data_IF_507070523426
#
_entry.id   IF_507070523426
#
_cell.length_a   1.000
_cell.length_b   1.000
_cell.length_c   1.000
_cell.angle_alpha   90.00
_cell.angle_beta   90.00
_cell.angle_gamma   90.00
#
_symmetry.space_group_name_H-M   'P 1'
#
loop_
_entity.id
_entity.type
_entity.pdbx_description
1 polymer ?
#
# COMPACT_ATOMS: atom_id res chain seq x y z
N UNK A 1 23.34 17.93 -0.58
CA UNK A 1 22.00 18.56 -0.74
C UNK A 1 21.21 18.03 -1.77
N UNK A 2 21.68 18.75 -2.92
CA UNK A 2 20.62 18.45 -4.06
C UNK A 2 20.16 16.88 -4.53
N UNK A 3 21.19 16.07 -4.00
CA UNK A 3 20.81 14.81 -4.99
C UNK A 3 20.13 14.26 -3.38
N UNK A 4 19.96 14.09 -2.51
CA UNK A 4 18.49 14.03 -1.10
C UNK A 4 17.55 14.18 -1.83
N UNK A 5 17.16 15.69 -1.96
CA UNK A 5 16.20 16.83 -2.96
C UNK A 5 15.77 15.28 -3.85
N UNK A 6 16.82 14.75 -4.79
CA UNK A 6 16.30 14.80 -6.33
C UNK A 6 15.71 13.01 -5.47
N UNK A 7 16.64 12.39 -4.63
CA UNK A 7 16.22 10.97 -4.61
C UNK A 7 14.65 10.91 -3.76
N UNK A 8 14.73 11.84 -2.81
CA UNK A 8 13.35 11.96 -1.87
C UNK A 8 12.11 11.99 -3.09
N UNK A 9 11.72 12.91 -3.82
CA UNK A 9 11.35 13.03 -5.19
C UNK A 9 11.09 11.85 -5.33
N UNK A 10 11.97 11.22 -6.24
CA UNK A 10 11.76 10.20 -6.98
C UNK A 10 11.19 8.61 -5.98
N UNK A 11 11.07 8.77 -4.75
CA UNK A 11 10.50 8.30 -3.89
C UNK A 11 9.22 8.64 -3.78
N UNK A 12 8.80 9.73 -3.38
CA UNK A 12 7.39 9.87 -3.29
C UNK A 12 6.89 9.97 -4.61
N UNK A 13 7.46 10.14 -5.72
CA UNK A 13 6.87 9.36 -7.26
C UNK A 13 6.45 7.95 -7.46
N UNK A 14 7.23 7.35 -6.57
CA UNK A 14 7.27 5.83 -6.66
C UNK A 14 6.21 5.83 -5.58
N UNK A 15 5.97 5.95 -4.75
CA UNK A 15 4.73 5.64 -3.22
C UNK A 15 3.62 6.16 -3.97
N UNK A 16 3.68 7.40 -4.71
CA UNK A 16 2.56 7.52 -5.44
C UNK A 16 1.75 6.47 -6.67
N UNK A 17 2.86 6.06 -7.42
CA UNK A 17 2.48 4.59 -8.35
C UNK A 17 2.06 3.32 -7.67
N UNK A 18 2.00 2.88 -6.34
CA UNK A 18 0.96 2.36 -5.26
C UNK A 18 -0.24 2.48 -5.08
N UNK A 19 -0.86 3.75 -5.14
CA UNK A 19 -2.36 4.15 -4.68
C UNK A 19 -2.97 2.93 -5.99
N UNK A 20 -3.79 2.80 -5.22
CA UNK A 20 -4.82 2.16 -6.11
C UNK A 20 -5.90 2.47 -7.48
N UNK A 21 -6.29 3.25 -6.92
CA UNK A 21 -6.81 4.02 -7.97
C UNK A 21 -5.98 5.18 -8.57
N UNK A 22 -6.33 5.62 -9.93
CA UNK A 22 -5.75 6.11 -11.16
C UNK A 22 -5.74 7.68 -10.24
N UNK A 23 -7.05 8.10 -10.07
CA UNK A 23 -7.35 9.24 -10.14
C UNK A 23 -6.31 9.67 -8.75
N UNK A 24 -6.16 8.96 -8.15
CA UNK A 24 -4.99 9.43 -6.52
C UNK A 24 -3.97 9.59 -6.65
N UNK A 25 -3.64 8.25 -8.07
CA UNK A 25 -2.11 8.55 -8.21
C UNK A 25 -1.81 9.71 -9.49
N UNK A 26 -2.59 10.21 -9.78
CA UNK A 26 -2.20 11.87 -10.54
C UNK A 26 -2.23 12.72 -9.97
N UNK A 27 -3.39 12.72 -9.09
CA UNK A 27 -3.57 13.69 -8.09
C UNK A 27 -2.22 13.68 -6.92
N UNK A 28 -1.62 12.61 -6.76
CA UNK A 28 -0.56 13.04 -5.72
C UNK A 28 0.88 13.36 -6.50
N UNK A 29 1.04 12.62 -8.08
CA UNK A 29 2.09 13.16 -8.63
C UNK A 29 2.18 14.93 -8.60
N UNK A 30 1.14 15.10 -8.97
CA UNK A 30 0.85 16.68 -9.17
C UNK A 30 0.75 17.06 -7.96
N UNK A 31 0.83 16.87 -6.97
CA UNK A 31 1.01 17.51 -5.43
C UNK A 31 2.17 17.53 -5.25
N UNK A 32 3.03 16.66 -5.36
CA UNK A 32 4.03 15.72 -4.97
C UNK A 32 5.39 17.24 -6.10
N UNK A 33 4.52 17.02 -7.74
CA UNK A 33 5.62 18.04 -8.36
C UNK A 33 5.64 19.11 -8.13
N UNK A 34 4.27 19.63 -7.15
CA UNK A 34 4.11 21.55 -6.92
C UNK A 34 4.39 21.64 -5.80
N UNK A 35 4.69 20.98 -4.66
CA UNK A 35 5.41 20.77 -3.06
C UNK A 35 6.49 20.85 -3.58
N UNK A 36 7.59 20.25 -4.45
CA UNK A 36 8.37 20.40 -4.87
C UNK A 36 9.86 21.74 -5.72
N UNK A 37 8.21 22.28 -6.51
CA UNK A 37 8.43 23.26 -7.11
C UNK A 37 8.64 24.60 -7.03
N UNK A 38 7.62 24.63 -5.48
CA UNK A 38 7.50 26.01 -4.47
C UNK A 38 8.77 26.24 -3.80
N UNK A 39 9.15 25.34 -3.61
CA UNK A 39 10.66 25.31 -2.82
C UNK A 39 11.97 24.61 -3.60
N UNK A 40 11.88 25.31 -5.38
CA UNK A 40 12.46 25.40 -6.12
C UNK A 40 14.12 26.40 -6.11
N UNK A 41 13.98 27.42 -5.37
CA UNK A 41 14.64 28.78 -5.71
C UNK A 41 15.40 29.09 -4.04
N UNK A 42 14.62 27.76 -2.71
CA UNK A 42 15.39 28.13 -1.55
C UNK A 42 16.77 27.26 -1.96
N UNK A 43 17.42 28.30 -0.98
CA UNK A 43 18.94 28.40 -0.88
C UNK A 43 19.49 28.04 0.65
N UNK A 44 18.77 28.70 1.68
CA UNK A 44 19.12 27.40 3.33
C UNK A 44 18.87 26.86 3.24
N UNK A 45 20.28 26.03 3.67
CA UNK A 45 20.83 24.96 4.25
C UNK A 45 19.93 24.33 5.62
N UNK A 46 19.23 24.77 6.07
CA UNK A 46 18.83 24.83 7.57
C UNK A 46 17.40 24.70 7.08
N UNK A 47 16.44 25.45 6.20
CA UNK A 47 15.00 25.16 6.33
C UNK A 47 15.12 23.60 4.94
N UNK A 48 15.85 23.79 3.70
CA UNK A 48 16.21 22.53 2.74
C UNK A 48 15.79 21.05 3.88
N UNK A 49 17.23 20.92 5.20
CA UNK A 49 17.19 20.09 6.10
C UNK A 49 16.00 19.64 7.12
N UNK A 50 15.00 20.81 7.11
CA UNK A 50 14.11 20.45 7.78
C UNK A 50 12.85 20.04 7.01
N UNK A 51 12.31 20.57 5.48
CA UNK A 51 12.03 20.03 4.34
C UNK A 51 12.40 18.66 3.84
N UNK A 52 13.52 18.48 3.94
CA UNK A 52 13.82 16.51 3.98
C UNK A 52 13.45 16.14 4.84
N UNK A 53 13.50 16.53 6.28
CA UNK A 53 12.95 15.44 7.14
C UNK A 53 11.30 15.14 7.01
N UNK A 54 10.47 16.42 7.27
CA UNK A 54 9.31 16.50 6.96
C UNK A 54 8.85 15.29 6.10
N UNK A 55 9.35 16.12 5.07
CA UNK A 55 9.38 14.90 3.64
C UNK A 55 9.58 13.28 3.96
N UNK A 56 10.27 12.86 4.31
CA UNK A 56 10.87 11.24 4.24
C UNK A 56 9.29 11.15 5.88
N UNK A 57 9.19 12.02 6.79
CA UNK A 57 8.04 11.34 7.81
C UNK A 57 6.73 11.60 6.94
N UNK A 58 6.67 12.09 5.65
CA UNK A 58 5.31 12.01 4.99
C UNK A 58 5.15 10.83 3.81
N UNK A 59 6.29 10.45 3.75
CA UNK A 59 6.72 9.30 2.56
C UNK A 59 6.67 8.11 3.45
N UNK A 60 6.92 8.01 4.71
CA UNK A 60 7.02 7.45 5.46
C UNK A 60 5.50 6.63 5.85
N UNK A 61 4.68 7.47 6.67
CA UNK A 61 3.12 8.04 6.81
C UNK A 61 2.68 7.19 5.31
N UNK A 62 2.70 7.59 3.79
CA UNK A 62 2.31 7.00 2.93
C UNK A 62 2.90 5.84 2.78
N UNK A 63 3.99 5.21 3.07
CA UNK A 63 4.48 3.90 3.19
C UNK A 63 3.63 2.98 4.28
N UNK A 64 3.07 3.62 5.22
CA UNK A 64 2.21 2.78 6.08
C UNK A 64 0.73 2.21 5.48
N UNK A 65 0.46 3.54 5.48
CA UNK A 65 -1.19 3.75 4.38
C UNK A 65 -0.95 2.03 3.19
N UNK A 66 0.13 2.55 2.81
CA UNK A 66 0.00 1.46 1.48
C UNK A 66 -0.02 -0.18 1.76
N UNK A 67 0.97 -0.27 3.50
CA UNK A 67 1.12 -1.52 3.96
C UNK A 67 -0.29 -1.97 4.13
N UNK A 68 -1.20 -1.16 5.60
CA UNK A 68 -2.36 -1.13 5.98
C UNK A 68 -3.08 -1.43 4.67
N UNK A 69 -3.20 -1.24 3.74
CA UNK A 69 -4.17 -1.26 2.51
C UNK A 69 -3.94 -2.48 1.76
N UNK A 70 -2.81 -3.16 1.54
CA UNK A 70 -2.27 -4.44 1.30
C UNK A 70 -2.63 -5.70 1.85
N UNK A 71 -2.47 -5.54 3.37
CA UNK A 71 -3.28 -6.12 4.54
C UNK A 71 -4.76 -6.14 4.38
N UNK A 72 -5.17 -5.14 4.43
CA UNK A 72 -6.63 -4.93 3.94
C UNK A 72 -7.34 -6.12 2.65
N UNK A 73 -6.43 -5.92 1.84
CA UNK A 73 -6.71 -7.06 0.56
C UNK A 73 -6.89 -8.30 0.74
N UNK A 74 -5.40 -8.85 1.28
CA UNK A 74 -4.67 -10.11 1.90
C UNK A 74 -6.11 -10.74 2.29
N UNK A 75 -6.18 -9.88 4.07
CA UNK A 75 -7.20 -10.06 4.58
C UNK A 75 -8.32 -10.75 4.22
N UNK A 76 -9.11 -9.71 3.24
CA UNK A 76 -10.38 -10.22 2.49
C UNK A 76 -10.08 -11.40 1.34
N UNK A 77 -8.82 -11.66 0.75
CA UNK A 77 -9.02 -12.78 -0.04
C UNK A 77 -9.14 -13.96 0.57
N UNK A 78 -8.08 -13.67 1.98
CA UNK A 78 -8.15 -15.08 2.75
C UNK A 78 -9.47 -15.13 3.53
N UNK A 79 -10.55 -14.16 3.80
CA UNK A 79 -12.27 -14.78 4.30
C UNK A 79 -12.95 -14.74 2.89
N UNK A 80 -12.55 -14.64 1.58
CA UNK A 80 -13.35 -14.63 0.53
C UNK A 80 -12.72 -16.37 0.27
N UNK A 81 -11.38 -16.88 0.24
CA UNK A 81 -11.27 -18.15 0.45
C UNK A 81 -11.58 -19.29 1.01
N UNK A 82 -12.31 -18.90 2.61
CA UNK A 82 -12.64 -20.07 3.16
C UNK A 82 -14.42 -19.28 3.66
N UNK A 83 -14.71 -20.51 3.85
CA UNK A 83 -15.97 -20.35 4.91
C UNK A 83 -15.93 -19.78 5.67
N UNK A 84 -16.87 -19.05 5.81
CA UNK A 84 -17.23 -18.21 6.95
C UNK A 84 -17.29 -18.66 8.28
N UNK A 85 -18.77 -19.72 8.13
CA UNK A 85 -19.19 -21.26 8.92
C UNK A 85 -18.56 -22.30 9.57
N UNK A 86 -17.36 -22.51 9.02
CA UNK A 86 -16.52 -23.65 8.75
C UNK A 86 -14.98 -23.45 8.98
N UNK A 87 -14.49 -22.41 8.56
CA UNK A 87 -13.10 -21.93 8.07
C UNK A 87 -12.35 -22.86 7.37
N UNK A 88 -12.94 -23.93 6.82
CA UNK A 88 -11.99 -24.71 5.42
C UNK A 88 -12.55 -23.54 4.64
N UNK A 89 -11.55 -23.85 3.70
CA UNK A 89 -11.00 -23.61 2.18
C UNK A 89 -12.36 -23.98 1.32
N UNK A 90 -13.02 -22.80 1.01
CA UNK A 90 -13.81 -23.11 -0.01
C UNK A 90 -13.63 -24.40 -1.18
N UNK A 91 -12.92 -24.44 -0.78
CA UNK A 91 -11.96 -25.75 -2.14
C UNK A 91 -11.14 -26.94 -1.19
N UNK A 92 -11.34 -28.00 -1.26
CA UNK A 92 -10.50 -28.76 -0.38
C UNK A 92 -9.74 -29.77 -0.96
N UNK A 93 -8.84 -30.02 -0.80
CA UNK A 93 -8.43 -31.19 -1.36
C UNK A 93 -8.37 -32.96 -1.20
N UNK A 94 -8.80 -32.97 0.64
CA UNK A 94 -8.90 -34.14 0.91
C UNK A 94 -10.07 -34.76 2.30
N UNK A 95 -10.76 -33.10 2.74
CA UNK A 95 -11.53 -33.31 3.97
C UNK A 95 -12.95 -33.79 3.95
N UNK A 96 -14.08 -33.96 5.31
CA UNK A 96 -15.19 -34.85 4.64
C UNK A 96 -16.45 -33.86 4.53
N UNK A 97 -16.68 -32.68 4.51
CA UNK A 97 -17.72 -31.93 4.64
C UNK A 97 -17.57 -30.24 4.17
N UNK A 98 -17.67 -29.67 3.44
CA UNK A 98 -17.92 -28.21 3.17
C UNK A 98 -19.18 -27.55 3.62
N UNK A 99 -18.59 -26.58 4.49
CA UNK A 99 -19.73 -26.08 5.83
C UNK A 99 -19.56 -24.86 6.13
N UNK A 100 -20.13 -24.23 4.91
CA UNK A 100 -20.82 -23.43 4.96
C UNK A 100 -21.87 -23.07 4.90
N UNK A 101 -22.40 -24.27 4.18
CA UNK A 101 -24.03 -24.75 4.00
C UNK A 101 -23.57 -26.37 4.62
N UNK A 102 -22.67 -27.33 4.38
CA UNK A 102 -22.69 -28.80 4.99
C UNK A 102 -22.55 -29.67 3.96
N UNK A 103 -22.14 -29.06 2.76
CA UNK A 103 -22.19 -29.82 0.79
C UNK A 103 -20.58 -31.04 0.96
N UNK A 104 -20.56 -31.41 0.12
CA UNK A 104 -19.35 -32.31 -0.29
C UNK A 104 -17.79 -32.25 0.13
N UNK A 105 -16.77 -33.08 0.98
CA UNK A 105 -15.68 -33.30 0.32
C UNK A 105 -15.12 -34.90 0.66
N UNK A 106 -13.93 -35.33 0.00
CA UNK A 106 -13.70 -36.50 0.65
C UNK A 106 -12.21 -37.40 0.62
N UNK A 107 -12.08 -38.00 1.38
CA UNK A 107 -10.07 -38.17 1.97
C UNK A 107 -10.17 -39.20 1.05
N UNK A 108 -8.55 -38.98 0.30
CA UNK A 108 -7.87 -39.74 -0.48
C UNK A 108 -6.80 -40.34 0.63
N UNK A 109 -6.51 -41.51 0.87
CA UNK A 109 -5.37 -42.32 1.77
C UNK A 109 -4.34 -42.08 2.37
#
# INVERSE_FOLDING_TARGET
MREYVLRLYRDCLRSARKCPEWQHREMMKTYIALKFRDQKNLRDAGAIKLLLREGNEELDRMRYYHKMYQIKIQNKEQHQDRCLNCNLVYEPIHAKFCAQCGSKRELTE
#
